data_IF_146408749664
#
_entry.id   IF_146408749664
#
_cell.length_a   1.000
_cell.length_b   1.000
_cell.length_c   1.000
_cell.angle_alpha   90.00
_cell.angle_beta   90.00
_cell.angle_gamma   90.00
#
_symmetry.space_group_name_H-M   'P 1'
#
loop_
_entity.id
_entity.type
_entity.pdbx_description
1 polymer ?
#
# COMPACT_ATOMS: atom_id res chain seq x y z
N UNK A 1 3.85 1.73 11.56
CA UNK A 1 4.49 2.80 10.39
C UNK A 1 5.02 4.45 10.35
N UNK A 2 6.14 4.76 10.52
CA UNK A 2 6.24 5.87 11.13
C UNK A 2 5.25 6.86 10.52
N UNK A 3 4.80 8.19 11.25
CA UNK A 3 4.52 9.18 11.15
C UNK A 3 4.02 10.04 9.58
N UNK A 4 3.53 10.62 9.06
CA UNK A 4 3.62 11.32 7.27
C UNK A 4 3.96 12.80 8.33
N UNK A 5 5.07 13.46 7.69
CA UNK A 5 5.67 14.78 7.68
C UNK A 5 5.97 14.91 6.11
N UNK A 6 5.62 14.00 5.08
CA UNK A 6 6.59 14.59 4.19
C UNK A 6 5.12 15.47 3.20
N UNK A 7 5.64 15.78 1.82
CA UNK A 7 5.15 16.94 1.53
C UNK A 7 3.79 15.81 0.62
N UNK A 8 4.27 14.89 0.06
CA UNK A 8 3.63 13.43 -0.73
C UNK A 8 3.68 12.11 -0.44
N UNK A 9 2.92 11.10 -1.05
CA UNK A 9 2.59 9.84 -0.58
C UNK A 9 4.12 9.10 -1.07
N UNK A 10 5.08 9.89 -2.13
CA UNK A 10 5.84 8.76 -3.00
C UNK A 10 7.32 9.83 -1.98
N UNK A 11 7.40 10.85 -1.11
CA UNK A 11 8.20 11.21 -0.51
C UNK A 11 7.81 10.85 1.30
N UNK A 12 6.91 10.00 1.48
CA UNK A 12 6.90 9.58 2.30
C UNK A 12 7.58 7.89 2.50
N UNK A 13 6.94 7.28 1.27
CA UNK A 13 7.40 5.70 1.06
C UNK A 13 8.66 5.85 0.62
N UNK A 14 8.88 6.79 0.07
CA UNK A 14 10.79 7.31 0.32
C UNK A 14 11.71 6.86 1.74
N UNK A 15 11.08 7.99 2.52
CA UNK A 15 11.76 8.00 3.27
C UNK A 15 11.91 6.83 4.52
N UNK A 16 10.01 6.21 4.59
CA UNK A 16 10.26 4.71 5.07
C UNK A 16 11.35 3.92 4.63
N UNK A 17 11.43 3.51 3.64
CA UNK A 17 12.27 2.42 2.83
C UNK A 17 13.42 3.10 3.24
N UNK A 18 14.23 4.56 3.71
CA UNK A 18 15.15 4.80 3.80
C UNK A 18 15.84 4.87 5.15
N UNK A 19 15.14 5.19 6.35
CA UNK A 19 14.73 4.86 7.26
C UNK A 19 14.93 3.46 7.89
N UNK A 20 14.17 2.53 7.73
CA UNK A 20 13.73 1.71 7.89
C UNK A 20 13.89 0.48 6.59
N UNK A 21 15.19 0.51 5.84
CA UNK A 21 15.60 -0.32 4.96
C UNK A 21 15.46 -1.59 5.28
N UNK A 22 16.00 -2.26 6.78
CA UNK A 22 15.95 -3.76 6.67
C UNK A 22 14.54 -4.23 7.11
N UNK A 23 13.63 -3.19 6.91
CA UNK A 23 12.32 -3.59 7.31
C UNK A 23 11.45 -3.18 6.05
N UNK A 24 11.72 -2.57 5.51
CA UNK A 24 10.62 -2.03 3.98
C UNK A 24 11.74 -1.99 3.16
N UNK A 25 10.90 -2.68 1.64
CA UNK A 25 11.23 -1.66 0.09
C UNK A 25 10.37 -1.35 -0.20
N UNK A 26 11.23 -0.30 -0.99
CA UNK A 26 10.53 0.59 -1.93
C UNK A 26 9.79 0.05 -3.06
N UNK A 27 8.93 0.20 -3.33
CA UNK A 27 8.34 -0.32 -4.33
C UNK A 27 6.98 0.88 -5.05
N UNK A 28 6.87 1.89 -5.42
CA UNK A 28 6.58 3.18 -5.59
C UNK A 28 6.78 3.23 -6.63
N UNK A 29 6.00 3.93 -7.61
CA UNK A 29 6.19 4.00 -9.36
C UNK A 29 6.68 2.66 -10.10
N UNK A 30 6.80 1.58 -9.18
CA UNK A 30 7.11 0.37 -10.28
C UNK A 30 6.02 -0.58 -10.32
N UNK A 31 5.60 -0.10 -12.10
CA UNK A 31 4.89 -1.03 -12.25
C UNK A 31 5.05 -2.24 -12.98
N UNK A 32 4.36 -3.45 -12.64
CA UNK A 32 4.16 -4.62 -13.35
C UNK A 32 3.90 -4.62 -14.91
N UNK A 33 4.54 -4.99 -15.93
CA UNK A 33 4.29 -5.39 -17.37
C UNK A 33 4.23 -6.32 -17.75
N UNK A 34 2.62 -6.98 -17.60
CA UNK A 34 2.12 -8.01 -17.69
C UNK A 34 1.76 -8.31 -19.66
N UNK A 35 2.46 -9.71 -20.31
CA UNK A 35 2.45 -9.48 -21.11
C UNK A 35 0.89 -9.93 -21.36
N UNK A 36 0.58 -8.80 -23.18
CA UNK A 36 -1.05 -8.90 -22.90
C UNK A 36 -1.91 -7.53 -22.26
N UNK A 37 -1.10 -7.15 -21.52
CA UNK A 37 -1.76 -5.84 -20.81
C UNK A 37 -1.24 -4.57 -21.18
N UNK A 38 -1.92 -3.72 -21.75
CA UNK A 38 -1.74 -2.47 -22.19
C UNK A 38 -1.24 -1.23 -21.08
N UNK A 39 -1.51 -1.30 -20.40
CA UNK A 39 -1.28 -0.48 -19.03
C UNK A 39 -0.70 -1.45 -17.97
N UNK A 40 0.87 -0.55 -17.33
CA UNK A 40 1.11 -1.35 -16.21
C UNK A 40 0.30 -1.35 -14.77
N UNK A 41 0.69 -2.06 -14.25
CA UNK A 41 -0.02 -2.45 -13.26
C UNK A 41 0.64 -2.51 -11.51
N UNK A 42 0.68 -1.42 -10.92
CA UNK A 42 0.90 -0.95 -10.00
C UNK A 42 0.71 -1.89 -8.41
N UNK A 43 2.55 -2.87 -8.19
CA UNK A 43 2.29 -3.50 -7.44
C UNK A 43 1.99 -3.47 -6.14
N UNK A 44 2.60 -2.56 -5.10
CA UNK A 44 2.43 -1.52 -3.97
C UNK A 44 3.43 -0.42 -3.89
N UNK A 45 3.06 -0.15 -2.32
CA UNK A 45 4.06 1.54 -2.33
C UNK A 45 5.53 1.16 -1.69
N UNK A 46 5.68 0.14 -0.68
CA UNK A 46 5.97 -0.78 -0.16
C UNK A 46 6.18 -2.61 0.23
N UNK A 47 7.18 -2.45 0.12
CA UNK A 47 6.98 -4.15 0.41
C UNK A 47 8.18 -4.22 2.15
N UNK A 48 7.13 -5.03 2.73
CA UNK A 48 7.74 -5.51 4.08
C UNK A 48 8.56 -6.85 4.22
N UNK A 49 9.34 -6.56 5.19
CA UNK A 49 10.21 -8.17 5.06
C UNK A 49 9.23 -9.26 5.70
N UNK A 50 8.11 -8.61 6.43
CA UNK A 50 7.04 -9.51 6.88
C UNK A 50 5.84 -10.09 5.99
N UNK A 51 6.85 -9.90 4.39
CA UNK A 51 6.19 -10.19 3.15
C UNK A 51 4.42 -9.79 2.95
N UNK A 52 4.60 -7.73 2.99
CA UNK A 52 3.33 -7.41 3.44
C UNK A 52 3.57 -6.70 1.98
N UNK A 53 2.53 -6.53 1.14
CA UNK A 53 2.34 -5.43 0.14
C UNK A 53 1.43 -4.71 0.91
N UNK A 54 2.73 -3.01 0.53
CA UNK A 54 1.58 -1.94 1.16
C UNK A 54 1.18 -0.75 0.83
N UNK A 55 -0.21 -0.60 1.03
CA UNK A 55 -0.52 0.38 -0.17
C UNK A 55 -0.78 1.71 0.83
N UNK A 56 -0.22 3.11 0.26
CA UNK A 56 -0.34 3.98 1.33
C UNK A 56 -1.36 4.88 0.35
N UNK A 57 -2.11 6.24 1.12
CA UNK A 57 -3.00 6.71 0.60
C UNK A 57 -3.36 7.58 1.42
N UNK A 58 -3.00 9.23 1.09
CA UNK A 58 -3.89 10.08 1.50
C UNK A 58 -5.72 10.13 1.81
N UNK A 59 -6.14 10.13 2.60
CA UNK A 59 -7.53 10.19 2.65
C UNK A 59 -8.31 11.42 2.44
N UNK A 60 -8.55 11.50 0.80
CA UNK A 60 -9.18 12.71 -0.22
C UNK A 60 -10.53 12.12 -0.08
N UNK A 61 -11.40 11.57 0.57
CA UNK A 61 -12.42 11.03 -0.09
C UNK A 61 -12.80 9.43 -0.39
N UNK A 62 -13.94 8.98 -1.02
CA UNK A 62 -14.87 7.45 -1.07
C UNK A 62 -14.00 6.76 -2.11
N UNK A 63 -13.96 7.84 -3.46
CA UNK A 63 -13.63 7.52 -4.79
C UNK A 63 -11.62 7.49 -4.37
N UNK A 64 -11.02 7.92 -3.73
CA UNK A 64 -9.71 7.70 -3.56
C UNK A 64 -9.36 6.23 -2.78
N UNK A 65 -10.05 6.33 -2.06
CA UNK A 65 -10.02 4.84 -0.89
C UNK A 65 -10.48 3.77 -1.63
N UNK A 66 -11.78 3.80 -2.43
CA UNK A 66 -11.86 3.05 -3.29
C UNK A 66 -11.07 2.19 -4.63
N UNK A 67 -10.20 3.43 -5.20
CA UNK A 67 -9.33 3.46 -5.88
C UNK A 67 -8.25 2.57 -5.09
N UNK A 68 -7.78 2.81 -3.87
CA UNK A 68 -6.91 2.04 -3.17
C UNK A 68 -7.27 0.94 -3.02
N UNK A 69 -8.22 0.64 -2.32
CA UNK A 69 -8.62 -0.84 -1.82
C UNK A 69 -8.55 -1.72 -3.88
N UNK A 70 -8.67 -1.15 -4.87
CA UNK A 70 -9.00 -1.76 -6.06
C UNK A 70 -7.00 -2.18 -6.56
N UNK A 71 -6.44 -1.50 -6.35
CA UNK A 71 -5.12 -1.46 -6.01
C UNK A 71 -4.51 -2.72 -5.57
N UNK A 72 -4.65 -2.40 -4.26
CA UNK A 72 -4.14 -4.07 -2.99
C UNK A 72 -4.88 -5.38 -3.81
N UNK A 73 -6.00 -5.27 -4.35
CA UNK A 73 -7.05 -6.33 -4.47
C UNK A 73 -6.07 -6.95 -6.14
N UNK A 74 -6.27 -6.14 -6.66
CA UNK A 74 -5.43 -6.46 -8.03
C UNK A 74 -4.61 -6.99 -8.10
N UNK A 75 -3.10 -6.54 -7.40
CA UNK A 75 -1.94 -6.89 -6.89
C UNK A 75 -2.28 -8.45 -6.44
N UNK A 76 -2.78 -8.46 -5.28
CA UNK A 76 -2.72 -9.40 -4.94
C UNK A 76 -3.34 -10.67 -5.73
N UNK A 77 -4.64 -10.51 -6.46
CA UNK A 77 -5.01 -11.51 -7.17
C UNK A 77 -3.89 -12.17 -8.52
N UNK A 78 -2.92 -10.67 -8.65
CA UNK A 78 -2.08 -11.34 -9.73
C UNK A 78 -0.62 -12.00 -9.67
N UNK A 79 -0.28 -11.52 -7.71
CA UNK A 79 0.48 -12.12 -7.59
C UNK A 79 0.53 -13.48 -6.82
N UNK A 80 -0.78 -13.98 -6.80
CA UNK A 80 -1.54 -15.34 -6.65
C UNK A 80 -1.72 -16.08 -7.70
N UNK A 81 -2.22 -15.58 -9.18
CA UNK A 81 -2.28 -16.33 -10.12
C UNK A 81 -1.63 -16.21 -11.25
N UNK A 82 -0.76 -15.55 -11.20
CA UNK A 82 0.10 -14.78 -12.57
C UNK A 82 1.34 -15.22 -11.90
N UNK A 83 1.85 -16.40 -12.61
CA UNK A 83 3.71 -16.31 -12.10
C UNK A 83 4.49 -15.19 -13.18
N UNK A 84 4.07 -14.51 -13.88
CA UNK A 84 5.05 -13.46 -14.82
C UNK A 84 5.14 -12.04 -13.80
N UNK A 85 3.69 -12.03 -13.00
CA UNK A 85 3.93 -10.93 -12.19
C UNK A 85 4.86 -11.16 -10.83
N UNK A 86 4.61 -12.57 -10.67
CA UNK A 86 5.80 -13.59 -9.58
C UNK A 86 7.46 -12.95 -9.75
N UNK A 87 7.71 -12.80 -10.91
CA UNK A 87 8.77 -12.73 -11.81
C UNK A 87 9.33 -11.61 -11.79
N UNK A 88 8.48 -10.68 -12.25
CA UNK A 88 8.59 -9.37 -12.37
C UNK A 88 9.14 -8.47 -10.56
N UNK A 89 8.11 -8.98 -9.82
CA UNK A 89 8.14 -8.47 -8.62
C UNK A 89 9.25 -9.04 -7.80
N UNK A 90 9.79 -10.28 -7.91
CA UNK A 90 11.06 -10.75 -7.57
C UNK A 90 12.37 -10.20 -8.59
N UNK A 91 12.67 -9.63 -9.65
CA UNK A 91 13.45 -8.94 -10.13
C UNK A 91 13.64 -7.99 -9.47
N UNK A 92 12.35 -7.30 -9.12
CA UNK A 92 13.00 -5.98 -8.56
C UNK A 92 13.40 -5.68 -6.53
N UNK A 93 13.09 -7.35 -5.91
CA UNK A 93 12.90 -6.89 -4.79
C UNK A 93 14.31 -7.41 -4.67
N UNK A 94 15.23 -6.88 -3.96
CA UNK A 94 16.78 -7.22 -2.96
C UNK A 94 16.75 -8.47 -2.80
N UNK A 95 18.06 -9.17 -2.54
CA UNK A 95 18.20 -10.00 -2.14
C UNK A 95 17.74 -10.84 -0.44
N UNK A 96 17.55 -9.87 0.32
CA UNK A 96 16.57 -10.11 1.87
C UNK A 96 15.08 -9.54 1.51
N UNK A 97 14.77 -9.58 0.63
CA UNK A 97 13.53 -9.43 0.46
C UNK A 97 12.99 -10.64 -0.85
N UNK A 98 13.58 -11.35 -1.20
CA UNK A 98 12.99 -12.02 -2.46
C UNK A 98 12.08 -13.35 -1.97
N UNK A 99 11.30 -13.52 -3.15
CA UNK A 99 10.28 -14.55 -2.75
C UNK A 99 10.70 -16.26 -2.72
N UNK A 100 10.40 -17.14 -1.50
CA UNK A 100 10.92 -18.16 -1.55
C UNK A 100 10.78 -19.21 -2.75
N UNK A 101 9.69 -18.73 -3.31
CA UNK A 101 9.59 -19.63 -4.85
C UNK A 101 8.47 -18.69 -5.65
N UNK A 102 9.07 -18.57 -7.23
CA UNK A 102 8.36 -17.65 -8.01
C UNK A 102 7.57 -18.72 -8.97
N UNK A 103 7.79 -19.99 -8.95
CA UNK A 103 7.24 -21.36 -9.55
C UNK A 103 5.25 -21.64 -8.85
N UNK A 104 5.90 -21.72 -7.66
CA UNK A 104 4.78 -22.30 -6.97
C UNK A 104 3.68 -20.93 -6.53
N UNK A 105 2.41 -21.35 -6.32
CA UNK A 105 1.20 -20.30 -6.08
C UNK A 105 1.55 -19.87 -4.33
N UNK A 106 1.81 -19.25 -3.86
CA UNK A 106 2.09 -18.31 -2.59
C UNK A 106 1.08 -19.01 -1.78
N UNK A 107 1.69 -19.37 -0.41
CA UNK A 107 1.30 -20.52 0.61
C UNK A 107 0.24 -19.24 1.36
N UNK A 108 -0.47 -20.13 1.96
CA UNK A 108 -1.95 -19.27 2.55
C UNK A 108 -1.54 -19.54 3.98
N UNK A 109 -1.75 -17.58 3.79
CA UNK A 109 -1.47 -16.44 5.34
C UNK A 109 0.02 -16.29 5.06
N UNK A 110 0.97 -17.02 4.44
CA UNK A 110 2.42 -15.94 4.07
C UNK A 110 2.72 -14.97 3.71
N UNK A 111 1.44 -14.18 2.83
CA UNK A 111 2.15 -12.97 2.67
C UNK A 111 0.56 -11.92 3.23
N UNK A 112 0.88 -10.66 3.30
CA UNK A 112 -0.14 -9.62 3.17
C UNK A 112 -0.54 -8.80 2.40
N UNK A 113 -1.70 -8.12 2.90
CA UNK A 113 -1.66 -7.09 1.69
C UNK A 113 -2.43 -6.38 3.26
N UNK A 114 -1.79 -4.72 3.37
CA UNK A 114 -1.87 -3.80 4.35
C UNK A 114 -2.61 -2.72 3.64
N UNK A 115 -3.54 -1.97 3.87
CA UNK A 115 -3.75 -0.34 3.82
C UNK A 115 -3.67 0.44 4.55
N UNK A 116 -2.71 1.37 4.35
CA UNK A 116 -1.94 2.02 5.28
C UNK A 116 -2.57 3.38 4.25
N UNK A 117 -3.50 4.00 5.63
CA UNK A 117 -4.15 5.08 5.67
C UNK A 117 -4.09 6.85 5.89
N UNK A 118 -3.45 7.51 5.37
CA UNK A 118 -3.21 9.05 6.28
C UNK A 118 -4.21 9.93 6.56
N UNK A 119 -4.20 10.15 7.76
CA UNK A 119 -5.04 11.27 8.36
C UNK A 119 -4.89 11.95 8.94
N UNK A 120 -5.38 13.28 9.35
CA UNK A 120 -5.19 14.41 10.40
C UNK A 120 -6.44 14.01 11.00
N UNK A 121 -6.92 13.55 11.72
CA UNK A 121 -7.71 13.55 12.58
C UNK A 121 -7.64 12.27 13.89
N UNK A 122 -7.75 13.28 15.08
CA UNK A 122 -7.50 12.74 16.53
C UNK A 122 -8.90 10.99 16.03
N UNK A 123 -8.31 10.38 16.63
CA UNK A 123 -9.32 9.02 17.01
C UNK A 123 -9.22 8.05 15.58
N UNK A 124 -10.35 6.95 15.67
CA UNK A 124 -9.70 5.79 14.86
C UNK A 124 -10.82 6.36 13.45
N UNK A 125 -9.91 5.14 12.73
CA UNK A 125 -9.94 5.39 11.09
C UNK A 125 -11.74 5.14 10.73
N UNK A 126 -12.14 6.12 10.68
CA UNK A 126 -13.56 6.08 10.57
C UNK A 126 -13.91 6.10 9.21
N UNK A 127 -14.57 5.37 8.36
CA UNK A 127 -14.54 5.15 6.96
C UNK A 127 -15.99 5.43 6.62
N UNK A 128 -16.54 6.40 5.09
CA UNK A 128 -17.51 6.29 4.65
C UNK A 128 -18.11 4.96 4.51
N UNK A 129 -19.75 5.00 4.38
CA UNK A 129 -20.51 3.51 4.28
C UNK A 129 -19.91 2.63 2.65
N UNK A 130 -19.79 3.53 2.12
CA UNK A 130 -18.85 3.01 0.31
C UNK A 130 -17.27 2.60 0.68
N UNK A 131 -17.26 3.15 1.30
CA UNK A 131 -15.56 2.92 1.43
C UNK A 131 -15.68 1.83 2.30
N UNK A 132 -16.12 1.54 3.57
CA UNK A 132 -16.62 0.10 4.20
C UNK A 132 -16.82 -1.19 3.11
N UNK A 133 -17.86 -1.06 2.76
CA UNK A 133 -18.34 -1.76 1.79
C UNK A 133 -17.09 -2.28 0.54
N UNK A 134 -16.67 -1.64 0.11
CA UNK A 134 -15.36 -1.66 -0.89
C UNK A 134 -14.13 -2.47 -0.47
N UNK A 135 -14.16 -1.77 0.95
CA UNK A 135 -12.99 -2.64 1.68
C UNK A 135 -13.26 -4.42 2.18
N UNK A 136 -14.39 -4.24 2.20
CA UNK A 136 -15.00 -5.38 2.43
C UNK A 136 -15.05 -6.62 1.67
N UNK A 137 -15.29 -6.10 0.26
CA UNK A 137 -15.18 -6.84 -0.61
C UNK A 137 -13.51 -7.42 -1.02
N UNK A 138 -12.90 -6.20 -1.24
CA UNK A 138 -11.36 -6.40 -1.60
C UNK A 138 -10.80 -7.20 0.00
N UNK A 139 -11.21 -7.14 1.41
CA UNK A 139 -10.68 -8.37 2.30
C UNK A 139 -11.29 -9.54 1.76
N UNK A 140 -12.51 -9.62 1.12
CA UNK A 140 -12.97 -11.45 1.15
C UNK A 140 -12.12 -11.93 0.13
N UNK A 141 -12.05 -11.32 -1.27
CA UNK A 141 -11.18 -11.55 -2.48
C UNK A 141 -9.89 -12.14 -1.68
N UNK A 142 -9.33 -11.12 -1.31
CA UNK A 142 -8.09 -11.66 -0.94
C UNK A 142 -7.64 -12.59 0.24
N UNK A 143 -8.47 -12.79 1.30
CA UNK A 143 -8.71 -13.97 2.38
C UNK A 143 -8.89 -15.34 1.20
N UNK A 144 -9.80 -15.05 0.69
CA UNK A 144 -9.99 -15.61 0.00
C UNK A 144 -8.97 -16.63 -1.14
N UNK A 145 -8.12 -15.56 -1.16
CA UNK A 145 -6.63 -15.87 -1.94
C UNK A 145 -5.59 -16.58 -0.76
N UNK A 146 -5.85 -16.38 0.08
CA UNK A 146 -4.74 -17.04 0.94
C UNK A 146 -4.27 -15.92 1.65
N UNK A 147 -4.41 -14.56 1.56
CA UNK A 147 -3.60 -13.22 2.30
C UNK A 147 -4.25 -12.97 3.45
N UNK A 148 -3.44 -12.53 4.30
CA UNK A 148 -3.75 -11.76 5.77
C UNK A 148 -3.89 -10.38 4.97
N UNK A 149 -5.22 -9.79 5.82
CA UNK A 149 -5.70 -8.33 4.92
C UNK A 149 -5.49 -7.04 6.15
N UNK A 150 -4.66 -6.35 6.17
CA UNK A 150 -4.34 -5.44 7.36
C UNK A 150 -5.57 -3.92 7.23
N UNK A 151 -5.83 -2.97 7.71
CA UNK A 151 -5.97 -1.87 7.57
C UNK A 151 -4.71 -1.22 8.53
N UNK A 152 -4.16 -0.28 8.16
CA UNK A 152 -2.85 0.78 9.22
C UNK A 152 -3.58 2.20 8.94
N UNK A 153 -4.18 2.90 9.77
CA UNK A 153 -3.92 4.22 10.55
C UNK A 153 -2.01 5.21 10.09
N UNK A 154 -1.99 6.22 9.57
CA UNK A 154 -1.13 6.46 9.66
C UNK A 154 -1.17 8.53 10.52
N UNK A 155 -0.59 8.65 11.33
CA UNK A 155 -1.20 9.58 11.88
C UNK A 155 0.03 10.57 11.29
N UNK A 156 -0.71 12.18 10.63
CA UNK A 156 0.04 13.05 10.13
C UNK A 156 0.35 14.12 11.14
N UNK A 157 1.48 14.65 11.38
CA UNK A 157 2.83 15.16 12.12
C UNK A 157 2.25 16.58 12.01
N UNK A 158 1.83 16.80 13.24
CA UNK A 158 1.01 18.19 13.71
C UNK A 158 1.86 19.60 13.38
N UNK A 159 2.13 20.09 12.27
CA UNK A 159 2.69 21.61 12.20
C UNK A 159 2.36 22.22 12.29
N UNK A 160 2.53 23.35 13.64
CA UNK A 160 1.63 24.15 14.00
C UNK A 160 1.48 25.52 12.66
N UNK A 161 0.68 25.21 11.40
CA UNK A 161 1.16 26.81 10.42
C UNK A 161 0.33 27.57 11.11
N UNK A 162 1.18 28.27 11.80
CA UNK A 162 0.98 30.21 12.36
C UNK A 162 1.07 31.48 11.26
N UNK A 163 -0.21 31.12 11.23
CA UNK A 163 -0.85 32.05 9.96
C UNK A 163 -0.83 33.23 10.64
N UNK A 164 0.03 34.60 10.19
CA UNK A 164 0.14 35.77 10.42
C UNK A 164 -1.47 36.44 10.59
N UNK A 165 -1.79 37.04 11.45
CA UNK A 165 -3.23 37.54 11.57
C UNK A 165 -3.33 39.34 10.58
N UNK A 166 -3.14 39.62 9.69
CA UNK A 166 -3.03 40.40 9.02
C UNK A 166 -4.31 40.96 9.54
N UNK A 167 -3.93 42.45 10.23
CA UNK A 167 -5.30 43.56 10.83
C UNK A 167 -6.31 43.93 9.72
N UNK A 168 -7.43 43.54 9.91
CA UNK A 168 -8.11 44.27 8.65
C UNK A 168 -8.09 45.85 8.63
N UNK A 169 -7.67 46.50 7.41
CA UNK A 169 -8.10 47.99 7.17
C UNK A 169 -8.53 48.78 7.35
#
# INVERSE_FOLDING_TARGET
>A
MPEYKDGSEGAYNTRVASELADQFHLLDVDLARLSGVRSGIEIADLYSIERDFIHVKHYAGSSVLSHLFAQGKISGELFQMEKEFRVILNEKLPSRFKLDSIEAHPERNKYGVVYAIIRDVDGPLDLPFFSKLNIKNSVRALEGLGFRVYKAKIEEERHYKMTRLIPAK
#
